data_IF_114604798247
#
_entry.id   IF_114604798247
#
_cell.length_a   1.000
_cell.length_b   1.000
_cell.length_c   1.000
_cell.angle_alpha   90.00
_cell.angle_beta   90.00
_cell.angle_gamma   90.00
#
_symmetry.space_group_name_H-M   'P 1'
#
loop_
_entity.id
_entity.type
_entity.pdbx_description
1 polymer ?
#
# COMPACT_ATOMS: atom_id res chain seq x y z
N UNK A 1 -9.87 21.93 26.59
CA UNK A 1 -10.09 21.20 26.02
C UNK A 1 -10.53 22.67 24.73
N UNK A 2 -10.43 23.35 24.06
CA UNK A 2 -11.06 24.65 22.97
C UNK A 2 -9.90 24.96 21.92
N UNK A 3 -9.80 23.89 21.00
CA UNK A 3 -9.13 23.75 20.06
C UNK A 3 -9.34 24.08 18.20
N UNK A 4 -10.61 24.33 18.34
CA UNK A 4 -11.80 23.98 17.39
C UNK A 4 -11.12 23.15 16.20
N UNK A 5 -10.67 22.20 16.39
CA UNK A 5 -10.14 21.14 15.51
C UNK A 5 -11.45 20.55 14.89
N UNK A 6 -11.09 20.02 13.77
CA UNK A 6 -12.52 19.49 12.85
C UNK A 6 -11.78 17.89 12.71
N UNK A 7 -11.98 16.92 12.98
CA UNK A 7 -11.29 15.56 13.02
C UNK A 7 -12.12 14.87 11.91
N UNK A 8 -11.69 14.57 10.81
CA UNK A 8 -12.47 13.19 9.58
C UNK A 8 -11.46 11.85 10.04
N UNK A 9 -12.26 11.21 10.27
CA UNK A 9 -11.99 9.66 10.31
C UNK A 9 -12.71 8.78 9.34
N UNK A 10 -12.19 7.55 8.85
CA UNK A 10 -12.97 6.69 8.17
C UNK A 10 -12.30 5.99 7.63
N UNK A 11 -12.75 4.77 6.68
CA UNK A 11 -12.19 4.24 5.51
C UNK A 11 -11.82 4.81 4.62
N UNK A 12 -11.17 4.52 3.22
CA UNK A 12 -10.57 5.33 2.49
C UNK A 12 -11.69 4.70 1.35
N UNK A 13 -12.77 5.55 0.79
CA UNK A 13 -13.48 5.55 -0.09
C UNK A 13 -12.61 5.43 -1.19
N UNK A 14 -12.45 3.93 -1.61
CA UNK A 14 -11.24 3.55 -2.98
C UNK A 14 -12.17 3.80 -4.32
N UNK A 15 -13.50 4.14 -4.57
CA UNK A 15 -14.77 4.14 -5.70
C UNK A 15 -14.11 5.29 -6.03
N UNK A 16 -14.78 6.30 -5.11
CA UNK A 16 -14.12 8.15 -5.74
C UNK A 16 -12.35 8.76 -5.90
N UNK A 17 -11.68 7.72 -5.27
CA UNK A 17 -10.03 8.59 -4.99
C UNK A 17 -9.66 7.32 -6.33
N UNK A 18 -9.41 6.52 -6.65
CA UNK A 18 -8.72 5.12 -7.37
C UNK A 18 -9.21 5.77 -8.76
N UNK A 19 -10.26 6.17 -9.77
CA UNK A 19 -10.11 7.32 -10.99
C UNK A 19 -8.85 7.87 -11.01
N UNK A 20 -8.98 8.84 -10.59
CA UNK A 20 -7.70 10.01 -11.08
C UNK A 20 -6.40 9.54 -10.52
N UNK A 21 -6.34 8.61 -9.35
CA UNK A 21 -5.08 8.15 -9.25
C UNK A 21 -4.43 7.17 -10.28
N UNK A 22 -5.28 6.34 -11.01
CA UNK A 22 -4.74 5.79 -12.45
C UNK A 22 -3.86 6.61 -13.29
N UNK A 23 -5.03 7.76 -13.68
CA UNK A 23 -4.69 8.26 -14.75
C UNK A 23 -3.76 9.01 -14.14
N UNK A 24 -2.45 9.49 -12.63
CA UNK A 24 -1.39 10.12 -12.69
C UNK A 24 0.10 8.90 -12.94
N UNK A 25 -0.59 7.56 -12.51
CA UNK A 25 -0.28 6.84 -12.93
C UNK A 25 0.14 6.64 -14.05
N UNK A 26 -0.48 6.60 -15.14
CA UNK A 26 -0.71 6.08 -16.26
C UNK A 26 0.02 7.33 -17.23
N UNK A 27 -0.09 8.72 -16.75
CA UNK A 27 0.78 9.87 -17.26
C UNK A 27 2.20 9.63 -16.60
N UNK A 28 2.74 8.72 -15.75
CA UNK A 28 3.68 8.69 -15.10
C UNK A 28 4.30 9.52 -14.26
N UNK A 29 3.42 10.71 -14.35
CA UNK A 29 3.20 11.73 -12.85
C UNK A 29 3.48 10.85 -11.93
N UNK A 30 3.58 9.51 -11.49
CA UNK A 30 3.57 8.93 -10.24
C UNK A 30 3.81 7.66 -10.29
N UNK A 31 4.99 7.24 -9.78
CA UNK A 31 5.33 5.65 -9.54
C UNK A 31 4.91 5.24 -8.45
N UNK A 32 3.97 4.26 -8.11
CA UNK A 32 3.84 3.81 -6.86
C UNK A 32 4.72 2.44 -6.51
N UNK A 33 5.34 1.72 -7.65
CA UNK A 33 6.03 0.65 -7.46
C UNK A 33 7.59 0.87 -6.38
N UNK A 34 8.04 1.79 -6.30
CA UNK A 34 9.00 2.49 -5.38
C UNK A 34 8.79 2.10 -4.17
N UNK A 35 7.68 2.18 -3.47
CA UNK A 35 6.61 1.47 -2.15
C UNK A 35 7.27 -0.22 -2.14
N UNK A 36 7.07 -0.96 -3.38
CA UNK A 36 7.11 -2.29 -2.94
C UNK A 36 8.48 -2.97 -2.71
N UNK A 37 9.13 -3.13 -2.04
CA UNK A 37 10.19 -3.71 -1.49
C UNK A 37 10.43 -5.21 -1.22
N UNK A 38 9.40 -5.32 -1.17
CA UNK A 38 9.36 -7.25 -1.13
C UNK A 38 8.63 -7.71 -2.95
N UNK A 39 9.16 -8.69 -3.18
CA UNK A 39 8.87 -9.84 -4.26
C UNK A 39 8.92 -11.33 -3.83
N UNK A 40 7.51 -11.70 -3.86
CA UNK A 40 7.74 -13.27 -3.14
C UNK A 40 7.16 -14.07 -4.59
N UNK A 41 7.41 -15.37 -4.41
CA UNK A 41 6.40 -16.12 -4.97
C UNK A 41 5.18 -16.75 -4.10
N UNK A 42 3.91 -17.36 -5.11
CA UNK A 42 2.81 -17.36 -3.90
C UNK A 42 2.85 -18.48 -2.66
N UNK A 43 3.58 -19.20 -2.87
CA UNK A 43 4.52 -20.70 -2.38
C UNK A 43 4.58 -19.95 -0.69
N UNK A 44 5.16 -18.63 -0.88
CA UNK A 44 5.83 -17.85 0.54
C UNK A 44 4.71 -17.70 1.53
N UNK A 45 3.30 -17.00 0.69
CA UNK A 45 2.56 -15.64 1.32
C UNK A 45 2.75 -16.22 3.08
N UNK A 46 3.00 -17.48 3.22
CA UNK A 46 2.55 -17.30 4.93
C UNK A 46 4.24 -16.55 5.75
N UNK A 47 5.31 -17.14 4.83
CA UNK A 47 6.41 -16.32 5.39
C UNK A 47 6.35 -14.59 5.06
N UNK A 48 5.60 -14.65 3.85
CA UNK A 48 5.64 -12.72 3.50
C UNK A 48 4.77 -12.39 5.03
N UNK A 49 3.72 -12.84 4.95
CA UNK A 49 2.53 -12.38 6.15
C UNK A 49 3.21 -12.63 7.60
N UNK A 50 4.06 -12.91 7.83
CA UNK A 50 4.91 -13.33 9.20
C UNK A 50 5.75 -12.15 9.09
N UNK A 51 6.54 -12.28 8.36
CA UNK A 51 7.92 -10.83 8.25
C UNK A 51 7.05 -9.61 7.71
N UNK A 52 6.14 -9.27 7.52
CA UNK A 52 4.90 -8.34 7.63
C UNK A 52 4.89 -7.47 8.87
N UNK A 53 3.94 -8.91 9.35
CA UNK A 53 3.37 -8.86 11.48
C UNK A 53 4.41 -8.68 11.87
N UNK A 54 5.74 -9.09 11.89
CA UNK A 54 7.17 -8.35 12.49
C UNK A 54 7.62 -7.23 12.72
N UNK A 55 7.35 -6.52 11.48
CA UNK A 55 7.99 -4.56 10.45
C UNK A 55 9.44 -5.50 10.72
N UNK A 56 9.80 -6.47 9.88
CA UNK A 56 11.45 -6.55 9.64
C UNK A 56 11.87 -5.42 8.59
N UNK A 57 12.63 -5.22 9.84
CA UNK A 57 13.24 -3.94 7.96
C UNK A 57 13.43 -4.21 7.05
N UNK A 58 13.13 -3.53 5.79
CA UNK A 58 13.06 -3.63 4.24
C UNK A 58 11.34 -4.09 3.80
N UNK A 59 10.62 -4.40 4.92
CA UNK A 59 9.05 -5.02 5.43
C UNK A 59 8.44 -3.57 4.33
N UNK A 60 8.59 -3.28 3.48
CA UNK A 60 7.12 -1.59 3.45
C UNK A 60 6.00 -2.24 2.94
N UNK A 61 6.11 -2.73 1.76
CA UNK A 61 4.73 -3.63 0.64
C UNK A 61 5.34 -5.13 0.05
N UNK A 62 4.70 -5.84 0.16
CA UNK A 62 5.32 -7.37 0.04
C UNK A 62 3.77 -7.08 -1.40
N UNK A 63 4.82 -7.89 -3.16
CA UNK A 63 3.70 -8.54 -3.85
C UNK A 63 3.86 -9.61 -3.99
N UNK A 64 2.80 -10.33 -4.13
CA UNK A 64 3.16 -11.97 -4.77
C UNK A 64 2.70 -11.98 -5.88
N UNK A 65 3.12 -13.06 -6.56
CA UNK A 65 3.41 -13.19 -7.96
C UNK A 65 3.42 -15.32 -8.08
N UNK A 66 2.62 -15.30 -9.35
CA UNK A 66 2.44 -16.66 -9.39
C UNK A 66 3.55 -17.68 -10.42
N UNK A 67 4.48 -17.16 -10.97
CA UNK A 67 5.34 -17.83 -11.33
C UNK A 67 6.91 -17.97 -11.02
#
# INVERSE_FOLDING_TARGET
MNKNLTIRMGNCDHRSVTPPLLDLVASGVFDPTAFITQHKPIKDVVDAYLNFDRREEGWLKTVLTTQ
#
